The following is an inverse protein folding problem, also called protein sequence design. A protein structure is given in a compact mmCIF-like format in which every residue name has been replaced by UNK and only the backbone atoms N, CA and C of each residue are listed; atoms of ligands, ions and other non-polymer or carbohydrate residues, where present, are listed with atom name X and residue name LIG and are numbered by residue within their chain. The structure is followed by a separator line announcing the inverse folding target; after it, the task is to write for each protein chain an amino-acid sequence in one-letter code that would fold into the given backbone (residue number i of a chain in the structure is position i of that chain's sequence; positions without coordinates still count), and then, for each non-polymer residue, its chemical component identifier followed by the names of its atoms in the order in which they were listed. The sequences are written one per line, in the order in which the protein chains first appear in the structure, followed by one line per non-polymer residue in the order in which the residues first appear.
data_IF_291658405200
#
_entry.id   IF_291658405200
#
_cell.length_a   1.000
_cell.length_b   1.000
_cell.length_c   1.000
_cell.angle_alpha   90.00
_cell.angle_beta   90.00
_cell.angle_gamma   90.00
#
_symmetry.space_group_name_H-M   'P 1'
#
loop_
_entity.id
_entity.type
_entity.pdbx_description
1 polymer ?
#
# COMPACT_ATOMS: atom_id res chain seq x y z
N UNK A 1 13.90 29.16 -19.29
CA UNK A 1 12.91 28.15 -19.11
C UNK A 1 12.48 27.34 -17.47
N UNK A 2 11.62 27.30 -16.62
CA UNK A 2 11.64 26.99 -15.42
C UNK A 2 10.76 25.34 -15.33
N UNK A 3 11.36 24.83 -15.70
CA UNK A 3 10.65 23.23 -15.44
C UNK A 3 10.26 23.37 -14.00
N UNK A 4 9.36 22.50 -13.61
CA UNK A 4 8.57 22.80 -12.71
C UNK A 4 9.87 21.85 -11.34
N UNK A 5 10.09 22.51 -10.63
CA UNK A 5 11.14 21.82 -9.57
C UNK A 5 10.30 21.12 -8.99
N UNK A 6 10.10 20.01 -9.00
CA UNK A 6 9.71 19.04 -8.08
C UNK A 6 10.32 19.07 -6.64
N UNK A 7 10.42 19.59 -5.64
CA UNK A 7 10.52 19.77 -4.64
C UNK A 7 11.03 18.94 -3.54
N UNK A 8 12.38 18.16 -4.12
CA UNK A 8 12.99 17.04 -3.02
C UNK A 8 13.15 17.36 -1.65
N UNK A 9 12.81 18.58 -1.63
CA UNK A 9 13.11 19.46 0.13
C UNK A 9 12.24 18.38 1.51
N UNK A 10 12.57 17.92 2.62
CA UNK A 10 12.07 17.34 3.30
C UNK A 10 10.69 18.21 3.81
N UNK A 11 10.15 17.96 4.51
CA UNK A 11 9.01 18.64 5.18
C UNK A 11 9.06 18.19 6.71
N UNK A 12 9.41 19.31 7.54
CA UNK A 12 9.77 19.95 9.05
C UNK A 12 8.97 18.99 10.03
N UNK A 13 8.64 17.78 9.59
CA UNK A 13 7.18 16.51 10.05
C UNK A 13 7.86 15.57 10.14
N UNK A 14 7.68 14.78 11.16
CA UNK A 14 8.12 13.60 11.60
C UNK A 14 7.12 12.42 11.68
N UNK A 15 5.79 12.42 11.42
CA UNK A 15 4.53 11.76 10.77
C UNK A 15 3.91 11.69 9.61
N UNK A 16 3.85 10.09 9.26
CA UNK A 16 2.93 10.42 8.17
C UNK A 16 1.64 10.06 7.96
N UNK A 17 0.93 10.80 7.21
CA UNK A 17 -0.34 11.61 7.09
C UNK A 17 -0.48 12.75 6.50
N UNK A 18 -1.90 13.13 6.50
CA UNK A 18 -2.26 14.50 5.46
C UNK A 18 -1.70 15.70 6.23
N UNK A 19 -1.55 16.85 5.55
CA UNK A 19 -1.19 18.35 5.93
C UNK A 19 -2.66 18.66 6.60
N UNK A 20 -2.80 19.22 7.61
CA UNK A 20 -3.56 19.91 8.30
C UNK A 20 -3.16 21.12 8.72
N UNK A 21 -4.40 22.43 8.38
CA UNK A 21 -3.75 23.64 9.21
C UNK A 21 -4.49 23.95 10.58
N UNK A 22 -3.84 23.50 11.71
CA UNK A 22 -4.33 24.01 12.64
C UNK A 22 -4.94 24.83 13.24
N UNK A 23 -5.49 26.11 12.57
CA UNK A 23 -6.41 27.40 12.47
C UNK A 23 -7.78 26.70 11.93
N UNK A 24 -7.72 25.89 10.82
CA UNK A 24 -8.60 25.43 10.41
C UNK A 24 -9.98 24.23 11.66
N UNK A 25 -9.34 24.19 12.72
CA UNK A 25 -9.75 23.51 13.65
C UNK A 25 -10.33 24.33 15.02
N UNK A 26 -10.06 25.22 15.24
CA UNK A 26 -10.14 26.46 16.26
C UNK A 26 -9.35 26.27 17.07
N UNK A 27 -8.78 25.12 17.34
CA UNK A 27 -7.82 24.46 18.57
C UNK A 27 -6.59 25.56 19.26
N UNK A 28 -6.64 26.66 18.05
CA UNK A 28 -5.57 27.77 18.83
C UNK A 28 -6.39 28.71 20.15
N UNK A 29 -6.51 27.79 20.92
CA UNK A 29 -7.01 28.61 22.29
C UNK A 29 -5.76 28.19 23.28
N UNK A 30 -4.98 28.70 23.11
CA UNK A 30 -4.16 29.77 24.25
C UNK A 30 -2.12 28.71 23.96
N UNK A 31 -1.29 29.39 23.14
CA UNK A 31 -0.34 29.49 23.46
C UNK A 31 0.29 31.11 24.09
N UNK A 32 0.45 31.12 24.87
CA UNK A 32 0.94 32.69 25.58
C UNK A 32 2.29 33.03 24.63
N UNK A 33 2.06 34.65 24.44
CA UNK A 33 2.79 35.17 23.86
C UNK A 33 4.33 35.07 24.79
N UNK A 34 5.41 34.58 23.95
CA UNK A 34 6.82 34.41 24.35
C UNK A 34 7.04 35.11 22.83
N UNK A 35 7.68 36.29 23.25
CA UNK A 35 8.30 37.31 22.35
C UNK A 35 9.78 36.83 22.06
N UNK A 36 9.45 36.26 21.14
CA UNK A 36 10.94 35.61 20.51
C UNK A 36 10.94 35.19 19.12
N UNK A 37 11.58 36.01 17.90
CA UNK A 37 11.73 35.68 16.68
C UNK A 37 10.97 34.46 15.67
N UNK A 38 10.16 34.74 14.81
CA UNK A 38 9.86 33.84 13.72
C UNK A 38 9.00 32.30 14.17
N UNK A 39 7.70 32.79 14.01
CA UNK A 39 7.18 31.36 14.06
C UNK A 39 5.68 31.44 13.48
N UNK A 40 5.58 31.93 12.24
CA UNK A 40 4.31 31.84 11.52
C UNK A 40 3.74 30.03 11.41
N UNK A 41 2.50 30.56 11.37
CA UNK A 41 1.39 29.04 11.70
C UNK A 41 2.13 27.72 11.18
N UNK A 42 2.62 26.79 12.84
CA UNK A 42 3.08 25.71 12.54
C UNK A 42 2.32 24.67 11.24
N UNK A 43 3.24 24.17 9.91
CA UNK A 43 2.36 22.36 9.19
C UNK A 43 2.44 21.96 10.64
N UNK A 44 1.09 21.38 10.16
CA UNK A 44 0.66 19.77 11.16
C UNK A 44 0.39 19.28 10.26
N UNK A 45 0.45 17.42 10.65
CA UNK A 45 -0.19 16.50 10.23
C UNK A 45 -0.87 15.66 10.71
N UNK A 46 -2.36 15.34 10.27
CA UNK A 46 -2.88 15.13 10.73
C UNK A 46 -3.52 13.38 9.98
N UNK A 47 -5.33 13.11 9.81
CA UNK A 47 -5.32 11.59 10.07
C UNK A 47 -4.92 11.55 8.39
N UNK A 48 -4.42 10.38 7.85
CA UNK A 48 -4.01 10.02 6.38
C UNK A 48 -5.71 9.75 5.52
N UNK A 49 -5.26 10.34 4.78
CA UNK A 49 -7.19 10.64 3.98
C UNK A 49 -5.92 10.53 2.33
N UNK A 50 -6.50 9.24 2.01
CA UNK A 50 -5.95 9.00 0.68
C UNK A 50 -6.53 8.21 -0.07
N UNK A 51 -6.49 7.27 -1.59
CA UNK A 51 -7.07 7.12 -2.55
C UNK A 51 -6.97 5.22 -1.72
N UNK A 52 -7.86 4.75 -1.70
CA UNK A 52 -8.03 3.11 -1.10
C UNK A 52 -7.70 3.59 0.37
N UNK A 53 -7.55 4.25 1.20
CA UNK A 53 -7.79 4.75 2.25
C UNK A 53 -8.98 4.07 2.85
N UNK A 54 -10.10 2.95 3.32
CA UNK A 54 -10.45 2.94 4.15
C UNK A 54 -10.40 3.64 5.29
N UNK A 55 -11.97 4.11 6.18
CA UNK A 55 -12.48 4.42 8.00
C UNK A 55 -12.33 3.16 8.26
N UNK A 56 -11.74 4.02 9.52
CA UNK A 56 -12.16 2.75 10.38
C UNK A 56 -13.53 2.93 10.50
N UNK A 57 -14.49 1.46 10.91
CA UNK A 57 -16.16 1.29 11.48
C UNK A 57 -16.56 1.58 12.62
N UNK A 58 -15.32 2.06 13.31
CA UNK A 58 -15.91 3.02 14.94
C UNK A 58 -15.07 4.21 15.11
N UNK A 59 -15.57 4.71 15.68
CA UNK A 59 -14.83 6.26 16.16
C UNK A 59 -13.39 5.81 16.85
N UNK A 60 -12.29 6.53 16.70
CA UNK A 60 -12.15 7.51 15.81
C UNK A 60 -12.34 7.45 13.86
N UNK A 61 -13.20 7.50 13.14
CA UNK A 61 -13.32 7.10 11.85
C UNK A 61 -12.32 7.19 11.52
N UNK A 62 -10.88 8.39 11.57
CA UNK A 62 -9.58 8.55 10.88
C UNK A 62 -8.59 7.94 11.44
N UNK A 63 -7.92 7.51 10.82
CA UNK A 63 -6.93 6.76 10.84
C UNK A 63 -5.37 7.46 10.66
N UNK A 64 -4.15 7.47 12.07
CA UNK A 64 -3.02 8.28 11.87
C UNK A 64 -3.38 9.15 12.50
N UNK A 65 -2.45 10.66 12.32
CA UNK A 65 -0.99 10.00 11.86
C UNK A 65 -0.60 9.02 12.76
N UNK A 66 0.42 9.06 11.52
CA UNK A 66 1.34 7.40 11.87
C UNK A 66 3.34 8.01 11.95
N UNK A 67 4.00 6.75 12.93
CA UNK A 67 5.17 6.91 12.43
C UNK A 67 6.07 5.86 11.93
N UNK A 68 5.57 4.98 11.81
CA UNK A 68 5.99 4.27 10.62
C UNK A 68 5.23 3.41 9.86
N UNK A 69 5.60 3.37 8.47
CA UNK A 69 4.86 2.63 7.46
C UNK A 69 4.29 1.19 7.66
N UNK A 70 4.82 0.39 8.74
CA UNK A 70 3.94 -1.02 9.56
C UNK A 70 3.04 -0.16 9.94
N UNK A 71 2.77 0.70 11.01
CA UNK A 71 1.98 1.08 11.77
C UNK A 71 0.23 1.52 10.80
N UNK A 72 0.87 2.41 9.63
CA UNK A 72 0.21 2.93 8.38
C UNK A 72 -1.21 1.51 8.00
N UNK A 73 0.04 0.27 7.22
CA UNK A 73 -0.21 -0.66 6.13
C UNK A 73 -1.07 -1.71 7.36
N UNK A 74 -0.60 -1.79 8.84
CA UNK A 74 -1.52 -2.59 9.39
C UNK A 74 -2.75 -1.88 10.02
N UNK A 75 -3.41 -0.92 10.19
CA UNK A 75 -4.15 -0.24 10.39
C UNK A 75 -5.10 -0.29 9.33
N UNK A 76 -4.68 -0.32 8.12
CA UNK A 76 -5.44 -0.07 6.79
C UNK A 76 -5.46 -1.43 6.36
N UNK A 77 -4.74 -2.55 7.02
CA UNK A 77 -5.32 -4.13 6.37
C UNK A 77 -6.46 -4.55 7.74
N UNK A 78 -6.18 -4.28 9.44
CA UNK A 78 -7.56 -4.60 10.31
C UNK A 78 -8.93 -3.39 9.69
N UNK A 79 -8.62 -2.04 8.98
CA UNK A 79 -10.06 -1.68 8.27
C UNK A 79 -10.56 -2.49 6.90
N UNK A 80 -9.75 -3.50 6.37
CA UNK A 80 -10.16 -4.20 5.26
C UNK A 80 -11.15 -5.41 5.91
N UNK A 81 -9.82 -5.57 7.01
CA UNK A 81 -10.49 -7.18 7.24
C UNK A 81 -11.74 -7.13 7.85
N UNK A 82 -12.03 -5.85 8.48
CA UNK A 82 -13.43 -5.65 9.00
C UNK A 82 -14.36 -5.02 8.09
N UNK A 83 -14.54 -4.14 7.11
CA UNK A 83 -15.00 -3.77 5.72
C UNK A 83 -15.66 -5.72 4.91
N UNK A 84 -14.41 -6.10 4.81
CA UNK A 84 -14.80 -7.81 4.64
C UNK A 84 -15.91 -8.66 5.33
N UNK A 85 -15.42 -8.57 6.80
CA UNK A 85 -16.51 -8.98 7.41
C UNK A 85 -18.44 -8.62 7.69
N UNK A 86 -18.14 -7.53 7.18
CA UNK A 86 -19.39 -6.60 6.87
C UNK A 86 -20.27 -6.48 5.47
N UNK A 87 -19.01 -7.45 4.43
CA UNK A 87 -19.38 -7.98 3.31
C UNK A 87 -19.72 -6.57 2.62
N UNK A 88 -18.80 -5.58 2.50
CA UNK A 88 -18.45 -4.42 1.73
C UNK A 88 -17.17 -4.55 0.88
N UNK A 89 -16.54 -5.16 0.94
CA UNK A 89 -14.86 -5.47 0.44
C UNK A 89 -15.01 -6.73 -0.02
N UNK A 90 -14.57 -7.08 -1.37
CA UNK A 90 -14.58 -8.68 -1.91
C UNK A 90 -15.66 -9.11 -1.86
N UNK A 91 -16.88 -8.85 -2.06
CA UNK A 91 -18.60 -9.88 -1.62
C UNK A 91 -17.98 -10.96 -2.20
N UNK A 92 -17.50 -10.75 -3.40
CA UNK A 92 -17.41 -12.44 -3.99
C UNK A 92 -16.43 -12.94 -3.87
N UNK A 93 -15.48 -13.13 -2.82
CA UNK A 93 -14.35 -13.87 -2.73
C UNK A 93 -14.16 -13.78 -1.24
N UNK A 94 -14.99 -13.43 0.08
CA UNK A 94 -14.64 -13.25 1.12
C UNK A 94 -13.75 -14.00 2.02
N UNK A 95 -13.85 -15.49 1.88
CA UNK A 95 -12.60 -16.12 2.53
C UNK A 95 -11.40 -15.95 2.09
N UNK A 96 -11.26 -15.70 0.98
CA UNK A 96 -10.24 -15.83 0.09
C UNK A 96 -9.66 -14.27 0.20
N UNK A 97 -10.34 -12.89 0.02
CA UNK A 97 -9.82 -12.04 0.53
C UNK A 97 -9.58 -12.17 1.87
N UNK A 98 -10.04 -12.63 2.53
CA UNK A 98 -9.71 -12.23 4.25
C UNK A 98 -8.65 -12.83 4.87
N UNK A 99 -8.42 -14.43 4.01
CA UNK A 99 -7.01 -15.10 3.92
C UNK A 99 -5.77 -14.29 3.34
N UNK A 100 -6.09 -13.33 2.37
CA UNK A 100 -5.11 -12.62 1.67
C UNK A 100 -5.02 -11.28 2.47
N UNK A 101 -5.47 -10.73 2.88
CA UNK A 101 -5.47 -9.77 3.96
C UNK A 101 -4.66 -10.33 5.25
N UNK A 102 -5.03 -11.41 5.84
CA UNK A 102 -4.34 -12.27 7.09
C UNK A 102 -2.89 -12.87 6.61
N UNK A 103 -2.55 -13.13 5.41
CA UNK A 103 -1.17 -12.98 4.82
C UNK A 103 -0.30 -11.93 4.64
N UNK A 104 -0.93 -10.43 4.37
CA UNK A 104 -0.23 -9.32 4.31
C UNK A 104 0.03 -8.61 5.68
N UNK A 105 -0.93 -8.77 6.84
CA UNK A 105 -0.61 -8.44 7.77
C UNK A 105 0.92 -9.47 8.42
N UNK A 106 0.78 -10.60 8.21
CA UNK A 106 2.17 -11.35 8.69
C UNK A 106 2.95 -10.23 7.82
N UNK A 107 3.31 -10.38 6.62
CA UNK A 107 3.86 -10.15 5.52
C UNK A 107 4.90 -8.33 5.66
N UNK A 108 3.60 -8.14 6.58
CA UNK A 108 3.77 -6.06 7.08
C UNK A 108 4.90 -6.05 8.41
N UNK A 109 4.32 -7.11 8.83
CA UNK A 109 4.74 -7.34 10.36
C UNK A 109 6.61 -7.49 10.79
N UNK A 110 6.23 -8.84 9.64
CA UNK A 110 7.71 -8.91 9.47
C UNK A 110 8.89 -8.24 8.74
N UNK A 111 8.08 -7.16 7.64
CA UNK A 111 9.26 -6.48 6.83
C UNK A 111 9.67 -4.84 7.58
N UNK A 112 11.28 -5.19 7.74
CA UNK A 112 12.00 -4.46 7.74
C UNK A 112 12.32 -3.30 8.21
N UNK A 113 12.23 -2.93 6.83
CA UNK A 113 12.19 -1.54 5.73
C UNK A 113 10.79 -0.58 6.57
N UNK A 114 9.83 -1.24 6.12
CA UNK A 114 8.55 -0.52 6.86
C UNK A 114 8.45 -0.36 8.37
N UNK A 115 9.16 -0.86 9.21
CA UNK A 115 9.49 -0.45 10.34
C UNK A 115 10.12 0.84 10.54
N UNK A 116 10.70 0.95 9.73
CA UNK A 116 12.32 2.23 9.76
C UNK A 116 11.07 3.55 10.32
N UNK A 117 11.90 4.12 10.88
CA UNK A 117 11.19 5.72 11.67
C UNK A 117 12.40 6.60 10.44
N UNK A 118 11.22 7.81 9.56
CA UNK A 118 12.52 8.82 8.90
C UNK A 118 12.51 9.63 9.73
N UNK A 119 13.30 10.44 9.65
CA UNK A 119 13.73 11.49 9.79
C UNK A 119 13.85 12.54 8.97
N UNK A 120 13.02 12.20 7.82
CA UNK A 120 12.69 13.07 7.07
C UNK A 120 11.51 12.57 6.12
N UNK A 121 10.93 13.36 5.93
CA UNK A 121 9.22 13.32 4.98
C UNK A 121 9.46 14.11 4.06
N UNK A 122 8.43 13.43 2.78
CA UNK A 122 7.77 13.97 1.63
C UNK A 122 6.66 13.60 1.40
N UNK A 123 6.31 15.25 0.32
CA UNK A 123 4.94 15.19 -0.22
C UNK A 123 4.50 14.04 -1.03
N UNK A 124 3.95 12.99 -1.47
CA UNK A 124 3.59 12.50 -2.51
C UNK A 124 2.21 12.61 -2.53
N UNK A 125 2.06 12.96 -4.11
CA UNK A 125 0.32 12.93 -4.75
C UNK A 125 0.15 11.72 -5.16
N UNK A 126 -1.25 11.17 -4.64
CA UNK A 126 -1.84 9.93 -4.53
C UNK A 126 -2.67 10.25 -5.26
N UNK A 127 -3.33 11.02 -6.38
CA UNK A 127 -3.79 10.60 -7.60
C UNK A 127 -3.22 10.41 -9.07
N UNK A 128 -2.41 10.08 -9.13
CA UNK A 128 -0.50 10.03 -10.09
C UNK A 128 -1.24 9.19 -11.02
N UNK A 129 -2.14 9.00 -11.86
CA UNK A 129 -2.70 8.72 -12.84
C UNK A 129 -2.60 8.96 -14.59
N UNK A 130 -1.82 9.96 -14.57
CA UNK A 130 -1.21 10.95 -15.74
C UNK A 130 -2.27 11.79 -16.10
N UNK A 131 -3.29 11.77 -15.78
CA UNK A 131 -4.50 13.39 -16.14
C UNK A 131 -4.10 13.98 -15.39
N UNK A 132 -3.64 14.20 -14.57
CA UNK A 132 -3.15 15.36 -13.13
C UNK A 132 -1.98 15.71 -13.87
N UNK A 133 -1.29 15.72 -14.88
CA UNK A 133 -0.02 16.50 -15.55
C UNK A 133 -0.78 17.56 -16.83
N UNK A 134 -0.29 18.53 -16.23
CA UNK A 134 -0.32 19.72 -17.59
C UNK A 134 1.06 19.71 -18.32
N UNK A 135 0.00 19.66 -19.57
CA UNK A 135 1.61 20.05 -20.73
C UNK A 135 1.39 21.55 -21.57
N UNK A 136 2.35 22.02 -21.50
CA UNK A 136 2.41 23.19 -23.32
C UNK A 136 2.13 22.43 -24.16
N UNK A 137 2.70 23.50 -25.20
CA UNK A 137 2.54 22.74 -26.99
C UNK A 137 3.98 22.17 -27.22
N UNK A 138 5.10 22.77 -26.42
CA UNK A 138 5.97 21.12 -26.59
C UNK A 138 6.32 20.05 -25.55
N UNK A 139 4.59 19.93 -25.06
CA UNK A 139 4.92 18.54 -24.05
C UNK A 139 5.45 18.66 -22.70
N UNK A 140 5.89 19.74 -22.56
CA UNK A 140 6.46 20.16 -21.33
C UNK A 140 5.86 19.91 -20.01
N UNK A 141 5.72 19.06 -18.99
CA UNK A 141 5.07 19.10 -17.86
C UNK A 141 5.15 21.11 -17.10
N UNK A 142 4.05 21.79 -17.21
CA UNK A 142 3.91 23.25 -16.63
C UNK A 142 3.21 22.82 -15.32
N UNK A 143 2.28 21.74 -14.90
CA UNK A 143 1.81 22.13 -13.89
C UNK A 143 1.55 20.51 -13.60
N UNK A 144 0.60 20.67 -12.19
CA UNK A 144 0.48 19.35 -11.30
C UNK A 144 -0.91 19.57 -10.50
N UNK A 145 -1.91 19.28 -10.65
CA UNK A 145 -3.28 19.72 -10.60
C UNK A 145 -3.59 18.02 -9.48
N UNK A 146 -4.61 18.15 -8.79
CA UNK A 146 -5.43 17.37 -8.02
C UNK A 146 -4.39 16.25 -6.61
N UNK A 147 -4.05 18.19 -5.56
CA UNK A 147 -3.67 17.42 -4.87
C UNK A 147 -4.21 16.89 -3.58
N UNK A 148 -5.83 17.11 -3.75
CA UNK A 148 -6.60 16.90 -2.84
C UNK A 148 -6.12 15.31 -1.66
N UNK A 149 -5.68 14.47 -1.95
CA UNK A 149 -5.54 13.13 -1.59
C UNK A 149 -3.52 12.94 -1.28
N UNK A 150 -3.14 14.30 -1.15
CA UNK A 150 -1.97 14.47 -1.14
C UNK A 150 -1.14 14.23 0.51
N UNK A 151 -0.34 13.51 0.63
CA UNK A 151 0.17 12.80 2.22
C UNK A 151 1.54 13.54 2.26
N UNK A 152 1.93 12.88 3.40
CA UNK A 152 3.41 13.31 3.86
C UNK A 152 3.81 11.47 4.09
N UNK A 153 4.80 11.18 3.24
CA UNK A 153 5.19 9.99 3.54
C UNK A 153 7.11 10.09 3.86
N UNK A 154 7.45 8.36 3.94
CA UNK A 154 8.89 8.06 3.36
C UNK A 154 9.64 8.69 2.31
N UNK A 155 10.72 8.78 2.20
CA UNK A 155 11.45 9.04 0.96
C UNK A 155 10.78 7.73 -0.13
N UNK A 156 11.41 6.87 -0.01
CA UNK A 156 10.95 5.46 -0.46
C UNK A 156 9.63 5.26 -0.94
N UNK A 157 8.80 5.71 -0.44
CA UNK A 157 7.54 5.89 -0.68
C UNK A 157 7.03 6.81 -1.67
N UNK A 158 7.46 8.08 -1.12
CA UNK A 158 7.46 9.05 -1.77
C UNK A 158 7.54 9.82 -3.01
N UNK A 159 8.80 8.82 -3.72
CA UNK A 159 9.61 8.60 -5.31
C UNK A 159 8.92 7.37 -5.58
N UNK A 160 8.63 6.53 -4.92
CA UNK A 160 8.30 5.36 -5.77
C UNK A 160 7.28 5.42 -7.13
N UNK A 161 7.28 4.96 -8.45
CA UNK A 161 6.92 5.49 -9.37
C UNK A 161 5.64 5.36 -9.61
N UNK A 162 4.22 6.13 -9.90
CA UNK A 162 3.10 6.73 -10.23
C UNK A 162 2.70 5.78 -11.03
N UNK A 163 1.52 5.00 -10.16
CA UNK A 163 0.51 4.38 -11.20
C UNK A 163 1.16 4.35 -13.38
N UNK A 164 0.56 5.42 -13.81
CA UNK A 164 1.02 5.49 -14.96
C UNK A 164 2.11 4.98 -15.58
N UNK A 165 3.25 4.59 -14.15
CA UNK A 165 4.52 3.78 -15.18
C UNK A 165 4.58 2.75 -15.32
N UNK A 166 3.71 1.99 -14.29
CA UNK A 166 3.99 0.60 -14.03
C UNK A 166 2.88 -0.20 -14.10
N UNK A 167 1.13 0.09 -14.12
CA UNK A 167 0.20 -0.48 -14.33
C UNK A 167 0.19 -0.92 -15.83
N UNK A 168 -0.03 -2.75 -15.76
CA UNK A 168 -0.25 -3.24 -16.94
C UNK A 168 -0.73 -4.53 -16.87
N UNK A 169 -1.28 -5.22 -17.53
CA UNK A 169 -2.31 -6.41 -17.53
C UNK A 169 -1.14 -7.93 -16.55
N UNK A 170 -0.24 -7.99 -17.55
CA UNK A 170 1.51 -8.76 -16.71
C UNK A 170 1.43 -8.12 -15.38
N UNK A 171 1.96 -6.92 -14.58
CA UNK A 171 1.36 -6.58 -13.56
C UNK A 171 0.49 -6.69 -12.85
N UNK A 172 -0.86 -6.94 -13.25
CA UNK A 172 -2.06 -6.59 -12.30
C UNK A 172 -2.30 -8.13 -12.30
N UNK A 173 -2.53 -8.68 -13.16
CA UNK A 173 -2.77 -10.52 -13.32
C UNK A 173 -1.95 -11.19 -13.01
N UNK A 174 -0.76 -11.40 -13.62
CA UNK A 174 0.16 -12.17 -13.80
C UNK A 174 1.15 -12.33 -12.84
N UNK A 175 1.20 -11.34 -11.40
CA UNK A 175 1.93 -10.77 -10.52
C UNK A 175 4.03 -10.41 -10.83
N UNK A 176 3.76 -9.95 -12.41
CA UNK A 176 4.79 -9.38 -12.94
C UNK A 176 5.76 -8.45 -11.94
N UNK A 177 6.39 -8.49 -11.46
CA UNK A 177 6.98 -7.19 -10.56
C UNK A 177 8.25 -6.94 -10.79
N UNK A 178 8.62 -7.07 -12.64
CA UNK A 178 10.01 -6.63 -13.19
C UNK A 178 9.59 -5.19 -13.77
N UNK A 179 10.49 -4.19 -13.52
CA UNK A 179 10.49 -3.00 -14.22
C UNK A 179 9.68 -2.93 -15.64
N UNK A 180 8.94 -1.79 -15.69
CA UNK A 180 8.48 -1.99 -16.88
C UNK A 180 9.80 -0.52 -17.87
N UNK A 181 9.27 -0.37 -18.97
CA UNK A 181 10.11 0.56 -19.85
C UNK A 181 9.98 1.78 -19.44
N UNK A 182 8.73 2.24 -18.74
CA UNK A 182 8.53 3.68 -18.39
C UNK A 182 9.48 4.25 -17.26
N UNK A 183 8.67 2.95 -16.44
CA UNK A 183 10.47 3.29 -15.26
C UNK A 183 11.58 2.97 -15.44
N UNK A 184 12.01 2.00 -16.11
CA UNK A 184 13.67 2.18 -16.39
C UNK A 184 13.67 3.54 -17.13
N UNK A 185 13.45 4.36 -18.14
CA UNK A 185 13.60 5.66 -18.58
C UNK A 185 13.29 6.36 -17.51
N UNK A 186 12.52 6.53 -16.45
CA UNK A 186 12.61 7.24 -15.33
C UNK A 186 14.14 7.06 -14.19
N UNK A 187 14.06 6.04 -14.02
CA UNK A 187 15.51 5.99 -13.38
C UNK A 187 16.61 6.47 -14.03
N UNK A 188 16.64 6.19 -15.30
CA UNK A 188 17.70 6.89 -16.04
C UNK A 188 17.50 8.35 -16.27
N UNK A 189 16.53 8.83 -16.14
CA UNK A 189 16.68 10.52 -16.49
C UNK A 189 16.92 10.74 -15.16
N UNK A 190 16.95 10.20 -13.62
CA UNK A 190 17.58 10.35 -12.50
C UNK A 190 18.41 9.85 -12.27
N UNK A 191 19.28 9.28 -12.89
CA UNK A 191 20.49 8.72 -13.01
C UNK A 191 21.54 9.97 -13.55
N UNK A 192 20.88 11.00 -14.86
CA UNK A 192 21.15 11.48 -15.69
C UNK A 192 21.70 12.88 -15.28
N UNK A 193 20.22 13.56 -14.05
CA UNK A 193 20.34 14.29 -13.27
C UNK A 193 21.19 14.60 -11.85
N UNK A 194 22.03 13.20 -11.82
CA UNK A 194 22.38 13.37 -10.75
C UNK A 194 22.11 12.79 -9.35
N UNK A 195 21.13 11.94 -9.43
CA UNK A 195 19.96 11.52 -8.55
C UNK A 195 19.50 10.08 -8.66
N UNK A 196 20.95 9.57 -8.40
CA UNK A 196 20.75 7.86 -7.77
C UNK A 196 20.08 7.27 -6.46
N UNK A 197 19.55 8.58 -5.61
CA UNK A 197 19.19 8.25 -4.76
C UNK A 197 17.19 8.33 -5.04
N UNK A 198 16.90 8.93 -5.75
CA UNK A 198 15.82 8.77 -6.29
C UNK A 198 15.32 7.61 -7.84
N UNK A 199 16.70 7.39 -8.34
CA UNK A 199 16.61 5.84 -9.16
C UNK A 199 16.59 4.87 -8.51
N UNK A 200 17.23 5.14 -7.29
CA UNK A 200 16.79 3.60 -5.88
C UNK A 200 15.41 3.72 -5.48
N UNK A 201 14.70 4.89 -5.48
CA UNK A 201 13.13 4.71 -5.30
C UNK A 201 12.34 4.15 -6.12
N UNK A 202 12.85 4.52 -7.43
CA UNK A 202 12.31 3.74 -8.53
C UNK A 202 12.05 2.35 -8.70
N UNK A 203 13.38 1.77 -8.16
CA UNK A 203 13.72 0.62 -8.70
C UNK A 203 13.35 -0.47 -8.04
N UNK A 204 13.06 0.29 -6.29
CA UNK A 204 12.41 -0.59 -5.05
C UNK A 204 11.04 -0.18 -4.82
N UNK A 205 10.45 0.63 -5.42
CA UNK A 205 8.65 0.64 -5.45
C UNK A 205 7.81 -0.33 -5.52
N UNK A 206 8.36 -1.24 -5.89
CA UNK A 206 7.22 -2.62 -5.98
C UNK A 206 6.71 -2.92 -4.56
N UNK A 207 7.20 -2.89 -3.72
CA UNK A 207 6.67 -2.91 -1.90
C UNK A 207 5.17 -1.94 -1.73
N UNK A 208 6.05 -0.46 -2.28
CA UNK A 208 4.65 0.48 -2.28
C UNK A 208 3.99 0.54 -2.63
N UNK A 209 3.56 -0.22 -4.23
CA UNK A 209 2.91 -0.25 -5.32
C UNK A 209 2.17 -1.58 -4.68
N UNK A 210 2.49 -2.59 -4.73
CA UNK A 210 1.40 -4.14 -4.33
C UNK A 210 0.79 -3.54 -2.71
N UNK A 211 1.57 -2.69 -2.11
CA UNK A 211 0.74 -2.33 -0.78
C UNK A 211 -0.27 -1.37 -0.73
N UNK A 212 -0.12 -0.24 -1.92
CA UNK A 212 -1.23 0.20 -2.00
C UNK A 212 -2.62 0.21 -2.67
N UNK A 213 -2.64 -2.03 -2.82
CA UNK A 213 -3.82 -2.18 -3.24
C UNK A 213 -4.30 -3.12 -2.51
N UNK A 214 -4.08 -2.68 -1.13
CA UNK A 214 -4.85 -3.00 0.15
C UNK A 214 -6.39 -2.93 -0.11
N UNK A 215 -7.38 -3.46 0.14
CA UNK A 215 -8.92 -3.81 0.17
C UNK A 215 -9.10 -4.52 -1.65
N UNK A 216 -8.42 -4.53 -2.17
CA UNK A 216 -8.47 -4.84 -4.18
C UNK A 216 -8.56 -6.30 -4.47
N UNK A 217 -8.58 -7.07 -3.29
CA UNK A 217 -8.29 -8.80 -3.71
C UNK A 217 -9.21 -9.02 -4.73
N UNK A 218 -8.59 -9.15 -5.65
CA UNK A 218 -9.30 -10.30 -6.96
C UNK A 218 -9.17 -11.77 -7.11
N UNK A 219 -9.51 -13.09 -7.25
CA UNK A 219 -9.60 -13.98 -7.32
C UNK A 219 -8.45 -14.46 -8.60
N UNK A 220 -8.38 -13.08 -9.89
CA UNK A 220 -7.73 -12.92 -11.27
C UNK A 220 -6.39 -12.40 -10.56
N UNK A 221 -5.78 -12.23 -9.52
CA UNK A 221 -4.67 -11.55 -9.40
C UNK A 221 -3.81 -12.99 -8.74
N UNK A 222 -2.52 -13.24 -9.05
CA UNK A 222 -1.60 -13.74 -8.79
C UNK A 222 -0.76 -13.01 -7.53
N UNK A 223 -0.96 -14.23 -6.21
CA UNK A 223 -0.89 -14.12 -5.43
C UNK A 223 0.78 -13.57 -5.26
N UNK A 224 1.88 -14.46 -6.10
CA UNK A 224 3.04 -14.12 -6.07
C UNK A 224 3.74 -13.09 -6.65
N UNK A 225 2.92 -12.12 -6.74
CA UNK A 225 3.51 -10.76 -7.26
C UNK A 225 3.31 -9.67 -5.78
N UNK A 226 2.22 -10.17 -5.11
CA UNK A 226 2.02 -9.70 -3.50
C UNK A 226 3.09 -10.38 -2.70
N UNK A 227 3.73 -11.47 -2.79
CA UNK A 227 4.32 -11.89 -1.91
C UNK A 227 5.84 -11.74 -2.30
N UNK A 228 6.09 -12.02 -2.93
CA UNK A 228 7.51 -11.81 -3.47
C UNK A 228 8.35 -10.51 -3.43
N UNK A 229 7.50 -9.36 -3.28
CA UNK A 229 8.08 -7.82 -3.12
C UNK A 229 8.64 -7.90 -1.91
N UNK A 230 8.20 -8.75 -0.86
CA UNK A 230 8.33 -8.37 0.68
C UNK A 230 9.82 -9.64 0.93
N UNK A 231 10.40 -10.74 0.16
CA UNK A 231 11.41 -11.44 0.06
C UNK A 231 12.27 -11.10 0.97
N UNK A 232 13.03 -9.55 -0.39
CA UNK A 232 14.45 -8.87 0.25
C UNK A 232 14.40 -8.49 1.85
N UNK A 233 13.53 -8.28 2.31
CA UNK A 233 12.88 -7.87 3.98
C UNK A 233 12.87 -8.30 4.92
N UNK A 234 12.19 -9.78 4.55
CA UNK A 234 12.09 -10.77 5.69
C UNK A 234 13.38 -11.39 6.61
N UNK A 235 12.34 -11.10 8.22
CA UNK A 235 13.78 -12.15 8.99
C UNK A 235 14.08 -13.04 8.62
N UNK A 236 15.15 -13.49 9.45
CA UNK A 236 15.69 -14.87 9.07
C UNK A 236 15.11 -15.48 9.60
N UNK A 237 14.17 -16.94 9.41
CA UNK A 237 14.08 -17.81 9.91
C UNK A 237 11.96 -17.55 9.49
N UNK A 238 11.43 -16.18 9.10
CA UNK A 238 10.10 -16.31 8.48
C UNK A 238 9.57 -17.14 7.23
N UNK A 239 8.92 -18.13 8.36
CA UNK A 239 8.36 -19.21 7.65
C UNK A 239 6.78 -18.59 6.98
N UNK A 240 6.78 -18.48 5.96
CA UNK A 240 5.36 -17.84 5.03
C UNK A 240 5.81 -18.06 3.73
N UNK A 241 5.78 -19.19 2.82
CA UNK A 241 5.60 -19.58 1.70
C UNK A 241 4.34 -20.52 1.18
N UNK A 242 3.48 -20.17 1.09
CA UNK A 242 2.10 -21.23 1.03
C UNK A 242 2.50 -21.46 -0.81
N UNK A 243 1.68 -22.57 -0.85
CA UNK A 243 1.55 -22.83 -2.51
C UNK A 243 0.53 -21.82 -2.97
N UNK A 244 1.20 -21.83 -4.62
CA UNK A 244 1.00 -20.98 -5.59
C UNK A 244 -0.37 -21.60 -5.87
N UNK A 245 -1.05 -22.37 -6.02
CA UNK A 245 -2.68 -22.87 -6.93
C UNK A 245 -3.55 -22.29 -5.74
N UNK A 246 -4.20 -21.47 -6.09
CA UNK A 246 -5.12 -21.17 -4.80
C UNK A 246 -5.82 -21.71 -3.70
N UNK A 247 -6.60 -23.00 -4.27
CA UNK A 247 -7.08 -24.17 -4.03
C UNK A 247 -5.94 -24.69 -2.41
N UNK A 248 -5.17 -25.13 -3.34
CA UNK A 248 -4.00 -25.22 -1.91
C UNK A 248 -3.43 -24.39 -1.14
N UNK A 249 -2.94 -23.19 -1.12
CA UNK A 249 -2.88 -21.61 -0.65
C UNK A 249 -4.38 -21.66 0.12
N UNK A 250 -5.44 -21.79 0.11
CA UNK A 250 -6.70 -21.36 0.65
C UNK A 250 -6.77 -22.78 2.10
N UNK A 251 -6.46 -23.86 1.62
CA UNK A 251 -6.08 -24.59 2.71
C UNK A 251 -4.80 -24.40 3.65
N UNK A 252 -3.81 -23.81 2.98
CA UNK A 252 -2.80 -23.77 3.93
C UNK A 252 -2.73 -23.00 4.94
N UNK A 253 -3.78 -21.72 4.50
CA UNK A 253 -3.59 -20.23 5.44
C UNK A 253 -5.19 -20.54 6.03
N UNK A 254 -5.74 -21.22 5.81
CA UNK A 254 -7.25 -21.43 6.47
C UNK A 254 -6.54 -22.64 7.67
N UNK A 255 -5.83 -23.59 7.89
CA UNK A 255 -4.55 -24.35 8.65
C UNK A 255 -3.88 -23.58 9.26
N UNK A 256 -3.08 -21.93 8.68
CA UNK A 256 -2.38 -21.53 9.55
C UNK A 256 -3.26 -20.20 10.22
N UNK A 257 -4.35 -19.60 10.13
CA UNK A 257 -4.44 -18.71 10.60
C UNK A 257 -5.98 -19.39 11.55
N UNK A 258 -6.03 -21.01 11.44
CA UNK A 258 -7.25 -21.53 12.33
C UNK A 258 -7.75 -21.13 13.53
N UNK A 259 -6.82 -20.36 14.50
CA UNK A 259 -7.23 -19.43 15.44
C UNK A 259 -7.42 -18.32 15.71
N UNK A 260 -7.83 -17.79 14.35
CA UNK A 260 -8.46 -16.24 13.99
C UNK A 260 -9.94 -15.67 14.06
N UNK A 261 -10.25 -15.55 14.97
CA UNK A 261 -11.63 -15.63 15.01
C UNK A 261 -12.82 -14.53 14.12
N UNK A 262 -12.35 -14.54 13.44
CA UNK A 262 -12.72 -13.30 12.37
C UNK A 262 -12.68 -14.38 10.98
N UNK A 263 -11.76 -15.12 10.85
CA UNK A 263 -11.94 -15.98 10.17
C UNK A 263 -12.85 -17.13 10.24
N UNK A 264 -13.05 -17.02 11.49
CA UNK A 264 -14.51 -18.70 11.67
C UNK A 264 -15.23 -17.95 11.64
N UNK A 265 -15.84 -16.27 12.56
CA UNK A 265 -16.92 -15.91 11.48
C UNK A 265 -17.42 -16.10 10.18
N UNK A 266 -16.32 -15.45 9.20
CA UNK A 266 -16.52 -15.64 7.68
C UNK A 266 -16.64 -16.97 7.49
N UNK A 267 -16.31 -18.18 7.78
CA UNK A 267 -16.31 -19.12 7.30
C UNK A 267 -17.89 -19.41 8.10
N UNK A 268 -17.90 -19.42 9.02
CA UNK A 268 -19.54 -20.13 9.21
C UNK A 268 -20.72 -19.49 8.65
N UNK A 269 -20.46 -18.32 8.44
CA UNK A 269 -21.20 -17.36 7.70
C UNK A 269 -21.54 -17.57 6.38
N UNK A 270 -20.54 -17.83 5.47
CA UNK A 270 -20.45 -18.86 4.13
C UNK A 270 -20.44 -20.36 3.98
N UNK A 271 -20.85 -21.09 4.97
CA UNK A 271 -20.23 -23.12 5.03
C UNK A 271 -19.21 -23.20 4.42
N UNK A 272 -18.16 -22.78 4.85
CA UNK A 272 -16.87 -22.79 4.26
C UNK A 272 -16.56 -23.47 5.71
N UNK A 273 -15.34 -24.81 5.30
CA UNK A 273 -15.16 -25.62 6.42
C UNK A 273 -13.55 -26.26 5.87
N UNK A 274 -12.65 -26.24 6.78
CA UNK A 274 -11.33 -27.00 6.16
C UNK A 274 -11.18 -27.94 5.25
N UNK A 275 -12.17 -28.81 5.61
CA UNK A 275 -12.23 -30.17 4.92
C UNK A 275 -13.22 -30.09 3.59
N UNK A 276 -13.89 -29.14 3.51
CA UNK A 276 -14.41 -28.72 2.20
C UNK A 276 -13.37 -27.92 1.40
N UNK A 277 -12.59 -27.21 1.43
CA UNK A 277 -11.32 -26.36 1.00
C UNK A 277 -10.48 -27.86 0.56
N UNK A 278 -10.19 -28.85 1.20
CA UNK A 278 -9.50 -29.88 0.87
C UNK A 278 -9.91 -30.62 0.12
N UNK A 279 -11.08 -31.02 0.47
CA UNK A 279 -12.01 -31.48 -1.23
C UNK A 279 -11.98 -31.28 -2.53
N UNK A 280 -12.18 -29.47 -2.38
CA UNK A 280 -11.83 -28.72 -3.75
C UNK A 280 -10.94 -28.94 -3.96
N UNK A 281 -9.71 -28.64 -2.93
CA UNK A 281 -8.19 -28.55 -4.04
C UNK A 281 -7.93 -30.12 -4.64
N UNK A 282 -8.25 -31.20 -3.52
CA UNK A 282 -8.07 -32.87 -4.30
C UNK A 282 -9.02 -32.81 -5.61
N UNK A 283 -9.84 -32.16 -5.65
CA UNK A 283 -11.03 -32.70 -6.84
C UNK A 283 -10.19 -31.67 -8.00
N UNK A 284 -9.65 -30.62 -8.01
CA UNK A 284 -8.53 -29.87 -9.20
C UNK A 284 -7.47 -30.06 -9.00
N UNK A 285 -6.29 -30.87 -8.31
CA UNK A 285 -5.33 -31.59 -8.63
C UNK A 285 -5.66 -32.98 -9.93
N UNK A 286 -7.07 -33.69 -9.47
CA UNK A 286 -7.25 -34.74 -9.97
C UNK A 286 -7.44 -34.48 -11.50
N UNK A 287 -7.93 -32.97 -11.55
CA UNK A 287 -8.51 -32.60 -12.90
C UNK A 287 -7.24 -32.37 -13.78
N UNK A 288 -6.43 -31.63 -13.05
CA UNK A 288 -4.83 -31.21 -13.92
C UNK A 288 -4.53 -32.64 -14.50
N UNK A 289 -3.93 -33.56 -13.84
CA UNK A 289 -3.90 -34.72 -14.06
C UNK A 289 -4.38 -35.87 -15.04
N UNK A 290 -5.80 -35.07 -15.49
CA UNK A 290 -6.35 -35.65 -16.46
C UNK A 290 -6.04 -35.08 -17.77
N UNK A 291 -5.84 -34.15 -17.94
CA UNK A 291 -5.39 -32.84 -18.96
C UNK A 291 -4.59 -33.42 -19.44
N UNK A 292 -3.07 -33.52 -18.61
CA UNK A 292 -1.39 -34.04 -18.35
C UNK A 292 -1.39 -34.64 -19.07
N UNK A 293 -2.28 -36.40 -19.16
CA UNK A 293 -2.25 -37.64 -19.58
C UNK A 293 -2.92 -37.70 -20.91
#
# INVERSE_FOLDING_TARGET
MTQIQLSDQPVPIDKIGCFFSPLDLGLDQGRGQSEGEGGQGGTAVGPLVGRGCLRSTEPPYWLGPFSTLTERYLVQIECALQYILLGAVCPWALVDGYLWHLELRELVTGCSVLAEKSDELYVRHDDARGDHLLGDEEYQVTGIIDWQWAYVTTKAQAFAPPQVFYESSAYMFDGDNSLTRDEKVLMEIHMREGREDLAGCVKHGRLYQRLGRIEQYDKAYAKSGFTEVFTPFRPSGFDLDPPAEDCQWRVCMMKRYKDDEGLHEIMKKHNWTIERAEEIARSEDKSVRKVEA
#
